data_IF_710715931609
#
_entry.id   IF_710715931609
#
_cell.length_a   1.000
_cell.length_b   1.000
_cell.length_c   1.000
_cell.angle_alpha   90.00
_cell.angle_beta   90.00
_cell.angle_gamma   90.00
#
_symmetry.space_group_name_H-M   'P 1'
#
loop_
_entity.id
_entity.type
_entity.pdbx_description
1 polymer ?
#
# COMPACT_ATOMS: atom_id res chain seq x y z
N UNK A 1 39.47 -12.79 12.73
CA UNK A 1 39.15 -13.90 13.16
C UNK A 1 37.47 -13.29 13.31
N UNK A 2 36.59 -12.36 13.87
CA UNK A 2 35.69 -11.97 13.55
C UNK A 2 35.03 -11.78 12.43
N UNK A 3 35.57 -12.19 11.46
CA UNK A 3 35.44 -11.49 9.79
C UNK A 3 35.23 -13.02 9.10
N UNK A 4 36.20 -13.98 9.63
CA UNK A 4 35.48 -15.56 9.38
C UNK A 4 34.48 -16.20 9.28
N UNK A 5 33.90 -15.43 10.87
CA UNK A 5 32.46 -15.78 11.58
C UNK A 5 31.72 -15.53 10.96
N UNK A 6 31.73 -14.54 10.41
CA UNK A 6 30.56 -13.80 9.92
C UNK A 6 30.32 -14.36 8.81
N UNK A 7 31.17 -14.47 7.52
CA UNK A 7 31.65 -15.41 6.33
C UNK A 7 30.91 -16.53 6.51
N UNK A 8 31.21 -17.54 7.71
CA UNK A 8 30.35 -18.72 7.57
C UNK A 8 29.18 -18.81 8.23
N UNK A 9 28.31 -18.03 9.10
CA UNK A 9 27.40 -17.51 8.99
C UNK A 9 26.56 -17.53 7.52
N UNK A 10 26.66 -16.79 6.81
CA UNK A 10 26.34 -16.79 5.55
C UNK A 10 26.52 -17.31 4.70
N UNK A 11 27.27 -18.60 4.57
CA UNK A 11 27.92 -19.58 4.35
C UNK A 11 26.74 -20.97 4.68
N UNK A 12 26.32 -20.41 6.07
CA UNK A 12 25.21 -22.06 6.81
C UNK A 12 23.60 -21.21 5.91
N UNK A 13 23.56 -20.16 5.86
CA UNK A 13 22.34 -19.64 5.39
C UNK A 13 22.11 -19.77 3.92
N UNK A 14 22.95 -19.84 3.68
CA UNK A 14 22.78 -20.14 1.28
C UNK A 14 23.32 -22.04 1.54
N UNK A 15 23.75 -22.78 2.34
CA UNK A 15 23.67 -23.91 2.21
C UNK A 15 22.42 -24.73 2.44
N UNK A 16 21.80 -24.17 3.94
CA UNK A 16 20.09 -24.64 3.95
C UNK A 16 19.44 -24.38 2.72
N UNK A 17 19.32 -22.76 2.29
CA UNK A 17 18.85 -22.75 0.76
C UNK A 17 19.14 -23.47 -0.28
N UNK A 18 19.95 -24.02 -0.65
CA UNK A 18 20.80 -24.99 -1.72
C UNK A 18 20.25 -26.41 -0.91
N UNK A 19 20.44 -27.14 -0.09
CA UNK A 19 20.16 -28.13 0.09
C UNK A 19 18.87 -28.62 0.13
N UNK A 20 17.67 -27.89 0.03
CA UNK A 20 16.09 -27.79 -0.37
C UNK A 20 16.45 -28.50 -1.98
N UNK A 21 16.96 -27.50 -2.74
CA UNK A 21 16.91 -27.54 -3.90
C UNK A 21 17.31 -29.13 -4.94
N UNK A 22 17.88 -29.92 -4.14
CA UNK A 22 18.76 -31.13 -4.73
C UNK A 22 18.10 -32.31 -4.63
N UNK A 23 16.97 -32.43 -4.60
CA UNK A 23 16.37 -33.49 -3.96
C UNK A 23 14.48 -34.11 -4.57
N UNK A 24 14.34 -32.93 -5.66
CA UNK A 24 13.00 -33.04 -5.70
C UNK A 24 12.82 -32.24 -7.09
N UNK A 25 11.82 -32.39 -8.08
CA UNK A 25 11.46 -31.55 -9.19
C UNK A 25 11.27 -29.74 -8.82
N UNK A 26 11.80 -28.93 -9.58
CA UNK A 26 11.78 -27.58 -8.74
C UNK A 26 10.38 -27.16 -7.90
N UNK A 27 10.22 -27.63 -7.10
CA UNK A 27 9.13 -27.11 -5.94
C UNK A 27 9.51 -25.20 -5.68
N UNK A 28 8.79 -24.60 -5.43
CA UNK A 28 8.55 -23.47 -5.09
C UNK A 28 8.83 -23.65 -3.38
N UNK A 29 9.52 -24.25 -2.77
CA UNK A 29 9.80 -24.42 -1.20
C UNK A 29 9.23 -22.92 -0.50
N UNK A 30 8.04 -22.67 0.14
CA UNK A 30 7.46 -21.54 0.66
C UNK A 30 8.18 -21.42 2.45
N UNK A 31 8.28 -20.74 2.94
CA UNK A 31 8.22 -20.40 4.40
C UNK A 31 7.63 -19.28 4.33
N UNK A 32 6.19 -19.76 5.23
CA UNK A 32 4.93 -18.95 6.03
C UNK A 32 5.66 -18.41 7.19
N UNK A 33 5.91 -18.79 7.75
CA UNK A 33 6.23 -18.38 9.36
C UNK A 33 7.59 -17.69 9.46
N UNK A 34 7.83 -16.26 9.35
CA UNK A 34 9.02 -15.70 9.40
C UNK A 34 9.76 -15.76 10.67
N UNK A 35 8.93 -16.48 11.61
CA UNK A 35 9.60 -16.02 13.02
C UNK A 35 10.07 -17.54 13.55
N UNK A 36 10.46 -18.42 12.04
CA UNK A 36 11.29 -19.07 12.15
C UNK A 36 13.05 -18.50 12.29
N UNK A 37 13.52 -17.63 11.17
CA UNK A 37 14.61 -17.15 11.55
C UNK A 37 14.55 -15.88 12.23
N UNK A 38 13.37 -15.59 12.76
CA UNK A 38 13.68 -14.22 13.58
C UNK A 38 14.38 -15.58 14.94
N UNK A 39 13.78 -16.52 15.13
CA UNK A 39 13.96 -17.33 16.36
C UNK A 39 15.41 -18.06 16.63
N UNK A 40 15.85 -18.47 15.09
CA UNK A 40 17.15 -18.78 14.62
C UNK A 40 18.38 -17.08 15.41
N UNK A 41 17.46 -16.19 14.66
CA UNK A 41 18.88 -15.08 15.07
C UNK A 41 18.47 -14.96 16.44
N UNK A 42 17.54 -14.81 17.15
CA UNK A 42 17.55 -14.69 18.73
C UNK A 42 18.59 -15.77 19.32
N UNK A 43 18.74 -16.92 18.71
CA UNK A 43 19.61 -17.93 18.96
C UNK A 43 21.03 -17.79 19.08
N UNK A 44 21.24 -16.83 17.82
CA UNK A 44 22.72 -16.85 17.99
C UNK A 44 23.85 -15.28 18.64
N UNK A 45 22.98 -15.25 20.49
CA UNK A 45 22.92 -14.31 20.95
C UNK A 45 22.81 -13.01 21.20
N UNK A 46 22.24 -12.42 19.81
CA UNK A 46 22.11 -11.20 19.42
C UNK A 46 21.83 -10.06 20.53
N UNK A 47 22.35 -9.40 21.00
CA UNK A 47 22.04 -8.63 22.26
C UNK A 47 20.63 -7.78 22.31
N UNK A 48 20.69 -7.27 20.85
CA UNK A 48 19.36 -6.43 20.82
C UNK A 48 19.37 -6.11 19.75
N UNK A 49 17.38 -6.22 18.86
CA UNK A 49 17.54 -6.07 17.33
C UNK A 49 16.32 -4.89 18.01
N UNK A 50 16.53 -4.08 16.95
CA UNK A 50 15.54 -2.74 16.81
C UNK A 50 14.65 -2.25 16.15
N UNK A 51 13.38 -2.70 15.55
CA UNK A 51 12.89 -1.87 14.36
C UNK A 51 12.20 -1.23 14.27
N UNK A 52 12.20 -0.21 12.91
CA UNK A 52 12.12 1.04 12.99
C UNK A 52 11.22 1.23 11.53
N UNK A 53 10.00 1.57 11.24
CA UNK A 53 9.33 1.77 10.34
C UNK A 53 8.22 2.94 10.69
N UNK A 54 7.48 3.46 9.87
CA UNK A 54 6.96 4.07 9.57
C UNK A 54 5.36 3.58 9.38
N UNK A 55 5.29 2.58 9.07
CA UNK A 55 4.00 1.92 8.61
C UNK A 55 4.10 0.75 8.99
N UNK A 56 4.89 0.08 10.34
CA UNK A 56 4.57 -1.29 11.17
C UNK A 56 2.96 -1.42 11.82
N UNK A 57 2.29 -0.32 11.87
CA UNK A 57 1.16 -0.80 12.70
C UNK A 57 0.06 -1.51 11.94
N UNK A 58 -0.59 -2.46 12.81
CA UNK A 58 -0.49 -2.94 13.97
C UNK A 58 0.43 -3.50 14.89
N UNK A 59 1.63 -2.95 15.72
CA UNK A 59 2.12 -3.73 16.47
C UNK A 59 2.08 -5.25 16.75
N UNK A 60 0.63 -5.57 17.25
CA UNK A 60 0.81 -6.93 17.76
C UNK A 60 0.60 -7.52 16.54
N UNK A 61 -0.36 -7.77 15.29
CA UNK A 61 0.00 -9.02 14.21
C UNK A 61 1.38 -8.85 13.76
N UNK A 62 2.31 -7.71 13.44
CA UNK A 62 3.72 -7.88 13.60
C UNK A 62 4.61 -8.36 14.49
N UNK A 63 4.08 -8.18 15.60
CA UNK A 63 5.28 -8.70 16.81
C UNK A 63 4.63 -10.69 16.47
N UNK A 64 3.45 -10.75 16.49
CA UNK A 64 2.85 -11.80 16.46
C UNK A 64 3.67 -13.17 15.10
N UNK A 65 3.84 -12.04 14.02
CA UNK A 65 4.06 -12.94 12.62
C UNK A 65 5.29 -12.98 12.77
N UNK A 66 6.50 -12.30 13.76
CA UNK A 66 8.19 -12.52 13.51
C UNK A 66 7.90 -13.42 15.22
N UNK A 67 7.01 -13.75 16.09
CA UNK A 67 7.14 -14.71 16.62
C UNK A 67 8.19 -14.61 17.78
N UNK A 68 8.29 -13.02 17.96
CA UNK A 68 9.16 -12.36 18.83
C UNK A 68 8.47 -11.49 20.04
N UNK A 69 9.04 -11.79 21.10
CA UNK A 69 9.02 -10.61 22.28
C UNK A 69 9.20 -9.07 21.95
N UNK A 70 8.45 -8.33 21.64
CA UNK A 70 9.09 -7.03 21.68
C UNK A 70 9.01 -6.20 23.09
N UNK A 71 9.17 -6.53 24.11
CA UNK A 71 8.79 -5.48 24.87
C UNK A 71 8.73 -3.73 25.24
N UNK A 72 9.68 -3.84 24.18
CA UNK A 72 9.25 -2.12 24.15
C UNK A 72 9.26 -2.02 22.88
N UNK A 73 7.90 -1.37 22.72
CA UNK A 73 6.83 -0.86 21.52
C UNK A 73 6.75 0.59 21.58
N UNK A 74 7.12 1.70 20.57
CA UNK A 74 6.80 2.85 20.79
C UNK A 74 6.14 3.15 19.43
N UNK A 75 4.55 4.14 19.90
CA UNK A 75 3.94 4.04 18.51
C UNK A 75 4.17 5.95 18.75
N UNK A 76 4.86 6.76 17.98
CA UNK A 76 4.81 8.03 18.08
C UNK A 76 3.97 8.83 17.02
N UNK A 77 2.77 9.58 17.72
CA UNK A 77 1.71 10.38 16.97
C UNK A 77 2.57 11.28 15.72
N UNK A 78 2.18 11.01 14.82
CA UNK A 78 2.50 12.17 13.05
C UNK A 78 2.78 13.58 13.82
N UNK A 79 3.87 14.12 13.23
CA UNK A 79 4.44 15.12 13.35
C UNK A 79 3.12 16.20 12.71
N UNK A 80 2.68 16.28 11.63
CA UNK A 80 1.95 17.00 11.18
C UNK A 80 0.42 17.25 11.69
N UNK A 81 -0.23 18.77 11.03
CA UNK A 81 -1.65 18.84 11.81
C UNK A 81 -2.80 17.92 10.62
N UNK A 82 -3.66 17.68 10.92
CA UNK A 82 -5.06 17.49 10.70
C UNK A 82 -5.15 17.85 9.25
N UNK A 83 -4.91 19.23 9.06
CA UNK A 83 -5.16 20.04 7.85
C UNK A 83 -4.40 20.02 6.86
N UNK A 84 -2.90 19.72 7.37
CA UNK A 84 -2.52 18.92 6.01
C UNK A 84 -2.61 17.87 5.68
N UNK A 85 -3.61 16.75 5.69
CA UNK A 85 -3.79 15.86 5.10
C UNK A 85 -5.45 15.69 4.68
N UNK A 86 -5.74 14.82 3.96
CA UNK A 86 -6.84 15.36 3.32
C UNK A 86 -7.14 13.96 3.19
N UNK A 87 -8.02 12.48 3.69
CA UNK A 87 -8.06 11.35 3.33
C UNK A 87 -9.13 10.98 2.79
N UNK A 88 -10.00 10.61 1.42
CA UNK A 88 -11.03 10.83 1.31
C UNK A 88 -11.33 8.92 0.81
N UNK A 89 -12.89 8.60 0.61
CA UNK A 89 -13.14 7.26 -0.45
C UNK A 89 -13.77 8.02 -1.05
N UNK A 90 -14.18 7.47 -2.47
CA UNK A 90 -14.21 7.98 -3.72
C UNK A 90 -14.88 6.84 -4.25
N UNK A 91 -16.49 6.87 -3.89
CA UNK A 91 -17.65 5.58 -4.45
C UNK A 91 -18.33 5.79 -5.95
N UNK A 92 -18.58 7.01 -6.42
CA UNK A 92 -18.76 6.94 -7.75
C UNK A 92 -17.98 8.13 -8.44
N UNK A 93 -17.83 7.64 -10.00
CA UNK A 93 -17.09 8.76 -10.64
C UNK A 93 -18.18 9.54 -11.23
N UNK A 94 -17.72 10.98 -11.99
CA UNK A 94 -18.54 12.21 -12.34
C UNK A 94 -19.69 11.07 -13.42
N UNK A 95 -19.93 10.15 -14.60
CA UNK A 95 -21.34 9.77 -14.60
C UNK A 95 -22.13 9.21 -14.02
N UNK A 96 -21.40 9.15 -12.52
CA UNK A 96 -22.43 8.49 -11.35
C UNK A 96 -22.20 6.70 -11.07
N UNK A 97 -21.30 6.52 -12.04
CA UNK A 97 -20.78 4.39 -12.11
C UNK A 97 -20.21 4.50 -10.58
N UNK A 98 -20.42 3.55 -9.99
CA UNK A 98 -19.89 2.60 -9.35
C UNK A 98 -18.58 2.53 -9.42
N UNK A 99 -17.30 2.84 -8.78
CA UNK A 99 -15.84 2.66 -8.23
C UNK A 99 -15.82 1.38 -7.63
N UNK A 100 -16.25 0.13 -8.32
CA UNK A 100 -16.00 -0.80 -7.73
C UNK A 100 -14.91 -1.72 -8.62
N UNK A 101 -13.64 -1.80 -7.79
CA UNK A 101 -12.78 -2.75 -8.57
C UNK A 101 -12.64 -4.04 -8.34
N UNK A 102 -13.93 -5.07 -8.15
CA UNK A 102 -13.94 -6.06 -8.10
C UNK A 102 -13.49 -6.68 -9.55
N UNK A 103 -13.26 -7.87 -9.79
CA UNK A 103 -12.55 -8.42 -10.44
C UNK A 103 -13.66 -8.73 -12.13
N UNK A 104 -15.26 -8.76 -10.90
CA UNK A 104 -16.34 -8.70 -12.19
C UNK A 104 -16.57 -7.35 -12.47
N UNK A 105 -16.58 -6.42 -11.81
CA UNK A 105 -16.60 -5.20 -12.62
C UNK A 105 -15.82 -3.82 -13.03
N UNK A 106 -14.62 -4.58 -12.43
CA UNK A 106 -13.15 -3.48 -12.89
C UNK A 106 -12.75 -3.21 -14.86
N UNK A 107 -13.00 -4.88 -15.50
CA UNK A 107 -13.08 -4.60 -16.84
C UNK A 107 -14.37 -4.25 -17.54
N UNK A 108 -15.22 -3.71 -17.23
CA UNK A 108 -16.41 -3.01 -18.01
C UNK A 108 -15.50 -1.37 -18.45
N UNK A 109 -16.23 -1.25 -19.85
CA UNK A 109 -16.01 0.11 -20.04
C UNK A 109 -16.50 1.23 -19.14
N UNK A 110 -17.61 1.07 -18.61
CA UNK A 110 -17.99 2.11 -18.33
C UNK A 110 -17.33 2.66 -16.80
N UNK A 111 -17.22 1.29 -16.37
CA UNK A 111 -15.77 1.64 -15.36
C UNK A 111 -14.60 2.62 -15.53
N UNK A 112 -14.33 1.68 -16.66
CA UNK A 112 -13.02 2.45 -17.04
C UNK A 112 -12.74 4.25 -17.56
N UNK A 113 -14.18 4.18 -18.38
CA UNK A 113 -14.88 5.55 -18.50
C UNK A 113 -14.77 6.51 -17.48
N UNK A 114 -15.61 6.29 -16.58
CA UNK A 114 -16.10 7.05 -15.30
C UNK A 114 -14.96 7.47 -14.56
N UNK A 115 -13.70 6.42 -14.50
CA UNK A 115 -12.73 6.34 -13.67
C UNK A 115 -11.28 7.14 -14.45
N UNK A 116 -11.58 7.62 -15.63
CA UNK A 116 -10.62 7.69 -16.25
C UNK A 116 -11.11 9.75 -16.65
N UNK A 117 -11.99 9.73 -16.05
CA UNK A 117 -13.20 11.44 -16.33
C UNK A 117 -12.69 11.59 -14.62
N UNK A 118 -12.97 10.84 -14.05
CA UNK A 118 -12.29 11.14 -12.55
C UNK A 118 -10.83 11.76 -12.60
N UNK A 119 -9.98 11.15 -13.16
CA UNK A 119 -8.71 11.20 -12.85
C UNK A 119 -8.41 12.62 -13.85
N UNK A 120 -9.18 12.58 -14.90
CA UNK A 120 -9.05 14.01 -15.64
C UNK A 120 -9.51 15.42 -14.53
N UNK A 121 -10.88 15.39 -13.32
CA UNK A 121 -10.64 16.04 -13.23
C UNK A 121 -9.72 16.52 -12.07
N UNK A 122 -8.91 15.53 -11.50
CA UNK A 122 -7.61 15.09 -10.34
C UNK A 122 -6.36 15.97 -11.03
N UNK A 123 -6.52 15.90 -12.43
CA UNK A 123 -5.50 16.26 -12.94
C UNK A 123 -5.58 17.10 -13.29
N UNK A 124 -6.68 18.31 -13.59
CA UNK A 124 -7.23 19.57 -13.82
C UNK A 124 -6.80 20.34 -12.09
N UNK A 125 -7.26 19.85 -11.16
CA UNK A 125 -7.33 20.74 -9.65
C UNK A 125 -5.91 20.46 -8.76
N UNK A 126 -5.25 19.14 -9.12
CA UNK A 126 -4.32 18.82 -8.06
C UNK A 126 -3.07 20.01 -8.67
N UNK A 127 -2.36 20.50 -8.03
CA UNK A 127 -1.51 21.34 -8.11
C UNK A 127 0.00 20.28 -8.52
N UNK A 128 0.97 20.09 -9.57
CA UNK A 128 1.89 20.00 -9.17
C UNK A 128 1.82 18.16 -9.59
N UNK A 129 2.37 17.26 -8.69
CA UNK A 129 2.34 15.86 -8.78
C UNK A 129 1.14 15.19 -8.44
N UNK A 130 0.53 14.11 -9.21
CA UNK A 130 -0.41 13.31 -8.99
C UNK A 130 -0.50 12.03 -9.10
N UNK A 131 -0.10 11.17 -8.26
CA UNK A 131 0.22 9.78 -8.14
C UNK A 131 -1.19 8.81 -8.28
N UNK A 132 -1.35 7.99 -9.28
CA UNK A 132 -2.22 6.97 -9.33
C UNK A 132 -1.92 5.72 -9.72
N UNK A 133 -2.25 5.05 -8.14
CA UNK A 133 -1.68 3.82 -8.36
C UNK A 133 -2.56 2.78 -8.19
N UNK A 134 -2.15 2.09 -9.18
CA UNK A 134 -3.37 0.48 -9.65
C UNK A 134 -3.45 -0.87 -8.67
N UNK A 135 -3.88 -1.71 -8.69
CA UNK A 135 -3.83 -2.90 -8.41
C UNK A 135 -3.01 -3.76 -9.09
N UNK A 136 -3.20 -3.98 -10.49
CA UNK A 136 -1.89 -4.87 -11.22
C UNK A 136 -1.81 -4.03 -12.58
N UNK A 137 -0.82 -4.38 -13.11
CA UNK A 137 -0.51 -3.73 -14.26
C UNK A 137 -1.22 -4.28 -15.40
N UNK A 138 -2.05 -5.48 -15.46
CA UNK A 138 -2.80 -5.73 -16.34
C UNK A 138 -4.13 -4.61 -15.96
N UNK A 139 -4.79 -3.97 -14.86
CA UNK A 139 -5.53 -3.39 -14.76
C UNK A 139 -5.04 -1.94 -15.24
N UNK A 140 -3.96 -1.74 -15.33
CA UNK A 140 -3.68 -0.11 -15.62
C UNK A 140 -3.57 -0.15 -17.26
N UNK A 141 -2.98 -1.23 -17.91
CA UNK A 141 -2.60 -0.78 -19.31
C UNK A 141 -3.97 -1.81 -19.74
N UNK A 142 -4.90 -2.19 -19.10
CA UNK A 142 -6.20 -2.17 -19.83
C UNK A 142 -7.40 -1.06 -19.60
N UNK A 143 -7.08 0.33 -18.71
CA UNK A 143 -7.35 1.59 -18.38
C UNK A 143 -6.92 2.06 -19.47
N UNK A 144 -5.36 2.57 -19.53
CA UNK A 144 -4.74 2.93 -20.69
C UNK A 144 -5.14 2.84 -22.13
N UNK A 145 -5.39 1.78 -22.63
CA UNK A 145 -5.61 1.36 -23.72
C UNK A 145 -7.15 1.88 -23.97
N UNK A 146 -7.82 1.80 -23.08
CA UNK A 146 -9.49 2.16 -23.37
C UNK A 146 -9.06 3.71 -23.14
N UNK A 147 -8.55 4.38 -22.65
CA UNK A 147 -8.55 5.85 -22.91
C UNK A 147 -7.80 6.56 -23.45
N UNK A 148 -7.24 5.71 -24.31
CA UNK A 148 -6.38 5.74 -25.68
C UNK A 148 -7.29 6.12 -26.73
N UNK A 149 -8.15 4.94 -26.89
CA UNK A 149 -8.68 4.42 -27.56
C UNK A 149 -10.07 5.03 -28.07
N UNK A 150 -10.75 5.17 -26.48
CA UNK A 150 -12.11 5.70 -26.50
C UNK A 150 -11.51 7.52 -26.49
N UNK A 151 -12.51 7.74 -27.77
CA UNK A 151 -13.27 9.39 -28.34
C UNK A 151 -14.48 9.78 -28.01
N UNK A 152 -14.07 10.81 -27.24
CA UNK A 152 -15.70 11.40 -26.93
C UNK A 152 -15.21 12.88 -27.24
N UNK A 153 -16.04 13.51 -28.50
CA UNK A 153 -16.13 15.20 -28.53
C UNK A 153 -14.57 14.93 -29.45
N UNK A 154 -14.07 14.10 -30.11
CA UNK A 154 -12.85 14.51 -30.65
C UNK A 154 -11.67 14.40 -29.97
N UNK A 155 -11.71 14.33 -28.79
CA UNK A 155 -10.89 13.90 -27.62
C UNK A 155 -10.61 12.83 -26.87
N UNK A 156 -9.64 12.15 -27.10
CA UNK A 156 -9.77 10.64 -25.64
C UNK A 156 -9.37 11.18 -24.38
N UNK A 157 -10.00 10.43 -23.36
CA UNK A 157 -9.97 10.83 -22.33
C UNK A 157 -8.10 10.79 -21.72
N UNK A 158 -7.52 10.31 -22.56
CA UNK A 158 -5.81 10.38 -22.21
C UNK A 158 -5.15 11.17 -22.67
N UNK A 159 -5.98 12.13 -24.02
CA UNK A 159 -5.61 13.44 -23.93
C UNK A 159 -5.68 14.69 -23.33
N UNK A 160 -7.10 14.39 -22.52
CA UNK A 160 -7.54 15.07 -21.72
C UNK A 160 -6.68 15.05 -20.34
N UNK A 161 -6.42 13.94 -20.53
CA UNK A 161 -5.17 13.89 -18.83
C UNK A 161 -3.85 14.34 -19.39
N UNK A 162 -3.28 14.45 -20.58
CA UNK A 162 -2.14 14.51 -20.89
C UNK A 162 -2.38 16.33 -21.18
N UNK A 163 -2.90 16.93 -21.58
CA UNK A 163 -3.54 18.55 -21.23
C UNK A 163 -3.19 19.33 -20.49
N UNK A 164 -3.49 18.49 -19.06
CA UNK A 164 -3.16 19.04 -17.66
C UNK A 164 -2.36 18.69 -17.19
N UNK A 165 -1.45 17.65 -17.32
CA UNK A 165 -0.43 17.23 -16.67
C UNK A 165 0.27 15.98 -17.82
N UNK A 166 1.60 16.49 -17.50
CA UNK A 166 2.56 15.39 -18.45
C UNK A 166 2.22 13.75 -17.84
N UNK A 167 2.28 12.90 -18.33
CA UNK A 167 1.82 11.36 -17.87
C UNK A 167 3.10 10.68 -18.50
N UNK A 168 3.81 10.16 -16.71
CA UNK A 168 4.62 8.75 -17.25
C UNK A 168 4.11 7.46 -16.68
N UNK A 169 4.50 6.63 -16.97
CA UNK A 169 3.78 5.01 -16.49
C UNK A 169 4.84 4.66 -16.05
N UNK A 170 4.80 3.87 -15.12
CA UNK A 170 5.71 2.54 -14.50
C UNK A 170 5.88 1.74 -15.33
N UNK A 171 7.48 1.75 -15.92
CA UNK A 171 8.00 0.87 -16.41
C UNK A 171 7.62 -0.81 -16.14
N UNK A 172 7.73 -1.97 -16.66
CA UNK A 172 7.65 -3.48 -16.48
C UNK A 172 8.97 -3.61 -15.45
N UNK A 173 9.88 -3.13 -16.15
CA UNK A 173 11.31 -3.51 -16.06
C UNK A 173 11.88 -2.68 -14.95
N UNK A 174 12.40 -2.93 -14.03
CA UNK A 174 13.40 -2.61 -12.83
C UNK A 174 14.43 -1.57 -13.22
N UNK A 175 14.82 -1.92 -14.52
CA UNK A 175 16.52 -0.91 -14.69
C UNK A 175 15.71 0.22 -15.19
N UNK A 176 14.87 0.07 -16.10
CA UNK A 176 14.42 1.15 -16.52
C UNK A 176 13.19 2.24 -15.35
N UNK A 177 13.05 1.32 -14.06
CA UNK A 177 12.21 2.41 -13.40
C UNK A 177 13.13 3.54 -12.68
N UNK A 178 14.22 3.78 -12.33
CA UNK A 178 14.91 4.70 -11.99
C UNK A 178 14.69 5.76 -12.95
N UNK A 179 14.89 5.29 -14.56
CA UNK A 179 14.63 6.92 -15.18
C UNK A 179 13.36 7.42 -15.40
N UNK A 180 12.44 6.53 -15.39
CA UNK A 180 11.04 7.10 -15.15
C UNK A 180 10.40 7.88 -14.09
N UNK A 181 10.97 7.76 -13.17
CA UNK A 181 10.91 8.67 -11.67
C UNK A 181 12.05 9.61 -11.64
N UNK A 182 12.81 9.84 -12.62
CA UNK A 182 13.54 11.01 -12.61
C UNK A 182 13.15 11.73 -13.67
N UNK A 183 12.55 11.20 -14.81
CA UNK A 183 11.32 11.92 -15.79
C UNK A 183 10.27 12.37 -15.41
N UNK A 184 9.66 11.75 -14.63
CA UNK A 184 8.54 12.38 -13.87
C UNK A 184 8.84 13.92 -12.67
N UNK A 185 10.22 13.59 -12.18
CA UNK A 185 10.45 14.94 -11.25
C UNK A 185 11.17 15.76 -12.28
N UNK A 186 11.82 15.84 -13.44
CA UNK A 186 12.66 17.09 -14.62
C UNK A 186 10.59 17.08 -14.72
N UNK A 187 9.82 16.35 -14.91
CA UNK A 187 8.12 17.34 -15.61
C UNK A 187 7.72 17.68 -14.55
N UNK A 188 7.87 17.97 -13.44
CA UNK A 188 7.41 18.84 -12.09
C UNK A 188 8.10 20.12 -12.41
N UNK A 189 9.41 20.18 -12.92
CA UNK A 189 10.11 21.69 -12.79
C UNK A 189 9.63 22.24 -13.98
N UNK A 190 8.86 21.32 -14.95
CA UNK A 190 8.94 22.51 -16.27
C UNK A 190 7.82 23.22 -16.43
N UNK A 191 7.67 24.57 -16.30
CA UNK A 191 6.74 25.95 -16.46
C UNK A 191 5.66 25.37 -16.98
N UNK A 192 5.77 24.95 -18.10
CA UNK A 192 5.04 24.74 -19.61
C UNK A 192 3.66 24.04 -18.91
N UNK A 193 3.65 22.63 -18.34
CA UNK A 193 2.42 21.93 -17.76
C UNK A 193 2.55 22.58 -16.58
N UNK A 194 1.10 22.10 -15.89
CA UNK A 194 0.47 22.18 -14.77
C UNK A 194 1.41 21.31 -13.66
N UNK A 195 2.24 20.39 -13.92
CA UNK A 195 2.87 19.46 -13.48
C UNK A 195 2.71 18.17 -14.11
N UNK A 196 3.02 17.27 -13.38
CA UNK A 196 3.06 15.72 -13.54
C UNK A 196 1.93 14.34 -13.23
N UNK A 197 1.44 13.72 -14.38
CA UNK A 197 0.47 12.40 -13.38
C UNK A 197 1.60 10.83 -13.46
N UNK A 198 2.02 10.43 -11.93
CA UNK A 198 2.49 9.19 -11.93
C UNK A 198 1.77 7.66 -11.98
N UNK A 199 1.19 7.12 -13.13
CA UNK A 199 0.57 5.99 -12.94
C UNK A 199 1.38 4.98 -12.59
N UNK A 200 1.21 4.35 -12.08
CA UNK A 200 1.52 3.03 -10.98
C UNK A 200 0.99 1.96 -10.64
N UNK A 201 1.80 1.05 -10.21
CA UNK A 201 0.88 -0.38 -9.56
C UNK A 201 1.27 -0.92 -7.94
N UNK A 202 0.05 -0.68 -7.02
CA UNK A 202 0.55 -0.99 -5.93
C UNK A 202 1.21 -2.09 -5.47
N UNK A 203 2.46 -2.02 -4.74
CA UNK A 203 3.55 -3.55 -4.36
C UNK A 203 4.23 -3.26 -5.59
N UNK A 204 4.45 -2.36 -6.55
CA UNK A 204 5.21 -2.54 -7.76
C UNK A 204 6.70 -2.45 -7.34
N UNK A 205 7.51 -1.88 -7.91
CA UNK A 205 8.99 -1.64 -7.72
C UNK A 205 8.98 0.13 -6.85
N UNK A 206 7.83 0.93 -7.68
CA UNK A 206 7.45 1.95 -6.93
C UNK A 206 7.30 2.14 -5.41
N UNK A 207 6.60 1.23 -5.32
CA UNK A 207 6.01 0.93 -3.55
C UNK A 207 7.34 1.10 -2.49
N UNK A 208 8.74 0.29 -3.17
CA UNK A 208 9.95 0.20 -1.97
C UNK A 208 11.14 0.74 -2.38
N UNK A 209 10.65 1.85 -3.38
CA UNK A 209 12.44 2.39 -3.35
C UNK A 209 12.64 3.94 -3.99
N UNK A 210 11.41 4.54 -4.20
CA UNK A 210 11.42 5.79 -4.85
C UNK A 210 10.69 6.85 -4.18
N UNK A 211 11.50 8.00 -3.40
CA UNK A 211 10.62 9.10 -2.66
C UNK A 211 10.07 10.08 -3.90
N UNK A 212 8.61 10.08 -3.64
CA UNK A 212 8.04 11.28 -4.01
C UNK A 212 7.76 12.24 -3.09
N UNK A 213 9.02 12.79 -3.18
CA UNK A 213 8.42 13.78 -1.51
C UNK A 213 7.93 15.63 -1.94
N UNK A 214 7.10 16.33 -1.61
CA UNK A 214 6.97 17.68 -1.70
C UNK A 214 5.90 17.79 -2.76
N UNK A 215 6.03 18.57 -4.02
CA UNK A 215 5.48 18.72 -4.79
C UNK A 215 5.57 17.67 -5.82
N UNK A 216 6.27 16.23 -5.54
CA UNK A 216 5.79 15.38 -6.38
C UNK A 216 4.69 14.31 -6.03
N UNK A 217 4.12 14.82 -4.68
CA UNK A 217 2.87 14.08 -4.31
C UNK A 217 1.87 14.67 -3.53
N UNK A 218 1.41 15.95 -4.10
CA UNK A 218 0.40 16.38 -3.46
C UNK A 218 -1.17 15.87 -3.51
N UNK A 219 -1.07 14.86 -4.48
CA UNK A 219 -2.50 14.12 -4.60
C UNK A 219 -1.83 12.33 -4.42
N UNK A 220 -2.62 11.27 -4.31
CA UNK A 220 -2.27 10.50 -4.32
C UNK A 220 -3.66 9.49 -4.76
N UNK A 221 -3.94 9.02 -5.57
CA UNK A 221 -5.39 8.12 -6.33
C UNK A 221 -5.19 6.59 -5.59
N UNK A 222 -6.11 5.74 -4.95
CA UNK A 222 -5.44 4.63 -5.10
C UNK A 222 -6.90 4.09 -5.75
N UNK A 223 -6.53 3.57 -7.19
CA UNK A 223 -8.00 3.05 -8.08
C UNK A 223 -8.18 1.46 -7.44
N UNK A 224 -9.28 1.55 -6.73
CA UNK A 224 -9.60 0.07 -5.67
C UNK A 224 -8.82 0.06 -4.64
N UNK A 225 -8.86 -0.98 -3.80
CA UNK A 225 -8.09 -1.38 -2.25
C UNK A 225 -7.42 -2.67 -3.10
N UNK A 226 -6.11 -2.38 -2.62
CA UNK A 226 -4.99 -3.35 -3.22
C UNK A 226 -4.58 -4.53 -2.08
N UNK A 227 -5.41 -5.27 -2.34
CA UNK A 227 -5.66 -6.42 -1.75
C UNK A 227 -4.97 -7.28 -2.22
N UNK A 228 -3.96 -8.83 -1.53
CA UNK A 228 -3.16 -9.22 -2.26
C UNK A 228 -4.31 -10.32 -3.38
N UNK A 229 -3.80 -10.93 -4.19
CA UNK A 229 -4.91 -12.18 -5.06
C UNK A 229 -5.20 -12.56 -4.21
N UNK A 230 -6.01 -13.22 -4.20
CA UNK A 230 -6.81 -13.93 -3.48
C UNK A 230 -7.01 -15.57 -4.05
N UNK A 231 -6.94 -15.22 -5.14
CA UNK A 231 -6.53 -16.97 -5.82
C UNK A 231 -4.46 -17.21 -5.77
N UNK A 232 -4.52 -16.21 -5.71
CA UNK A 232 -2.77 -16.40 -5.62
C UNK A 232 -2.53 -17.97 -4.57
N UNK A 233 -1.85 -18.87 -4.64
CA UNK A 233 -1.42 -20.02 -4.00
C UNK A 233 -0.98 -19.59 -2.82
N UNK A 234 0.01 -18.78 -3.03
CA UNK A 234 0.80 -18.19 -2.00
C UNK A 234 0.02 -17.56 -0.59
N UNK A 235 -1.22 -16.59 -0.72
CA UNK A 235 -2.05 -15.88 -0.15
C UNK A 235 -3.03 -16.73 0.25
N UNK A 236 -2.99 -18.06 -0.38
CA UNK A 236 -4.31 -18.68 -0.10
C UNK A 236 -3.56 -19.91 1.20
N UNK A 237 -2.76 -20.12 0.65
CA UNK A 237 -2.08 -20.99 2.04
C UNK A 237 -1.80 -20.48 3.22
N UNK A 238 -1.28 -18.67 2.77
CA UNK A 238 -0.87 -18.29 4.28
C UNK A 238 -1.76 -18.11 5.25
N UNK A 239 -3.00 -17.89 4.72
CA UNK A 239 -4.21 -18.02 4.95
C UNK A 239 -4.93 -19.27 6.15
N UNK A 240 -4.23 -20.65 5.27
CA UNK A 240 -4.92 -21.44 5.79
C UNK A 240 -3.89 -21.83 6.81
N UNK A 241 -2.80 -21.56 7.15
CA UNK A 241 -1.16 -21.87 7.99
C UNK A 241 -2.07 -20.83 9.19
N UNK A 242 -2.26 -19.81 9.26
CA UNK A 242 -2.78 -18.91 10.26
C UNK A 242 -3.88 -18.98 11.02
N UNK A 243 -5.39 -19.52 9.80
CA UNK A 243 -6.11 -20.20 10.60
C UNK A 243 -5.63 -21.43 11.45
N UNK A 244 -5.04 -22.16 10.95
CA UNK A 244 -4.74 -23.31 11.66
C UNK A 244 -4.23 -23.30 13.44
N UNK A 245 -3.15 -22.50 12.97
CA UNK A 245 -2.16 -21.69 13.68
C UNK A 245 -3.04 -21.10 15.39
N UNK A 246 -4.06 -19.85 14.52
CA UNK A 246 -5.08 -19.49 15.45
C UNK A 246 -5.99 -20.31 16.04
N UNK A 247 -6.64 -22.06 15.29
CA UNK A 247 -7.26 -22.35 16.10
C UNK A 247 -6.70 -23.43 17.14
N UNK A 248 -5.22 -23.79 17.07
CA UNK A 248 -4.51 -24.61 18.03
C UNK A 248 -4.12 -23.86 19.09
N UNK A 249 -4.06 -22.42 19.08
CA UNK A 249 -4.31 -21.31 20.32
C UNK A 249 -5.42 -20.80 21.11
N UNK A 250 -6.54 -21.21 19.76
CA UNK A 250 -8.09 -21.08 20.80
C UNK A 250 -8.37 -22.24 21.52
N UNK A 251 -8.07 -23.47 21.08
CA UNK A 251 -7.98 -24.74 22.15
C UNK A 251 -6.99 -24.62 23.11
N UNK A 252 -5.73 -23.63 23.25
CA UNK A 252 -5.14 -23.78 24.56
C UNK A 252 -5.27 -22.65 25.10
N UNK A 253 -6.66 -21.88 25.13
CA UNK A 253 -7.30 -20.84 25.83
C UNK A 253 -5.94 -19.23 25.64
N UNK A 254 -5.09 -19.53 24.45
CA UNK A 254 -4.52 -18.30 24.15
C UNK A 254 -5.23 -17.60 22.87
N UNK A 255 -6.21 -17.00 23.52
CA UNK A 255 -7.29 -16.34 22.40
C UNK A 255 -6.89 -14.97 21.53
N UNK A 256 -6.24 -14.23 22.90
CA UNK A 256 -5.80 -12.80 23.03
C UNK A 256 -5.10 -12.59 21.90
N UNK A 257 -4.21 -13.64 21.29
CA UNK A 257 -2.74 -13.54 20.71
C UNK A 257 -3.14 -14.33 19.30
N UNK A 258 -4.24 -14.37 18.50
CA UNK A 258 -4.34 -15.67 17.21
C UNK A 258 -5.21 -14.30 16.38
N UNK A 259 -3.80 -14.61 15.13
CA UNK A 259 -3.67 -13.19 13.62
C UNK A 259 -4.80 -14.64 12.77
N UNK A 260 -5.91 -14.64 12.91
CA UNK A 260 -6.42 -14.81 11.55
C UNK A 260 -6.27 -14.72 10.01
N UNK A 261 -6.37 -15.94 9.27
CA UNK A 261 -6.32 -15.45 7.55
C UNK A 261 -6.91 -14.44 6.98
N UNK A 262 -8.63 -13.98 7.74
CA UNK A 262 -9.17 -13.03 7.03
C UNK A 262 -8.58 -11.82 7.21
N UNK A 263 -8.16 -11.90 8.59
CA UNK A 263 -7.80 -10.51 9.12
C UNK A 263 -6.51 -10.30 8.93
N UNK A 264 -5.23 -11.30 8.45
CA UNK A 264 -4.09 -10.63 7.89
C UNK A 264 -4.26 -10.28 6.65
N UNK A 265 -5.27 -11.03 5.74
CA UNK A 265 -5.48 -10.50 4.39
C UNK A 265 -6.04 -8.91 4.33
N UNK A 266 -6.84 -8.90 5.38
CA UNK A 266 -7.12 -7.07 5.34
C UNK A 266 -6.03 -6.37 5.92
N UNK A 267 -5.47 -6.99 7.20
CA UNK A 267 -4.30 -5.79 7.25
C UNK A 267 -3.28 -5.72 5.94
N UNK A 268 -2.63 -6.63 5.28
CA UNK A 268 -1.79 -6.69 3.74
C UNK A 268 -2.38 -5.78 2.94
N UNK A 269 -4.10 -5.36 3.48
CA UNK A 269 -4.69 -3.83 1.95
C UNK A 269 -4.03 -2.48 3.03
N UNK A 270 -4.17 -2.79 3.75
CA UNK A 270 -3.78 -1.95 4.68
C UNK A 270 -2.47 -1.39 4.87
N UNK A 271 -1.55 -2.29 4.74
CA UNK A 271 -0.06 -1.63 5.07
C UNK A 271 0.13 -1.12 3.36
N UNK A 272 -0.28 -1.38 2.67
CA UNK A 272 -0.19 -1.60 1.28
C UNK A 272 -0.80 0.44 0.83
N UNK A 273 -1.97 0.93 1.74
CA UNK A 273 -2.32 1.95 1.67
C UNK A 273 -1.32 3.02 2.57
N UNK A 274 -0.79 2.55 3.48
CA UNK A 274 -0.25 3.37 4.62
C UNK A 274 1.11 3.51 3.82
N UNK A 275 1.89 2.64 2.91
CA UNK A 275 3.02 2.56 2.02
C UNK A 275 2.59 3.98 0.75
N UNK A 276 1.56 3.91 0.66
CA UNK A 276 0.65 5.20 -0.52
C UNK A 276 0.95 6.33 0.55
N UNK A 277 0.55 6.54 1.45
CA UNK A 277 0.19 7.61 2.79
C UNK A 277 1.57 8.26 2.73
N UNK A 278 2.58 7.15 3.36
CA UNK A 278 3.85 7.75 3.50
C UNK A 278 4.44 8.31 2.62
N UNK A 279 3.93 8.53 1.80
CA UNK A 279 4.90 9.01 0.26
C UNK A 279 4.07 10.55 -0.06
N UNK A 280 3.04 10.83 0.53
CA UNK A 280 2.37 12.18 0.05
C UNK A 280 2.60 12.88 1.40
N UNK A 281 3.58 12.45 2.69
CA UNK A 281 3.36 13.45 3.53
C UNK A 281 5.23 13.06 4.51
N UNK A 282 6.29 13.18 3.86
CA UNK A 282 7.69 13.64 4.29
C UNK A 282 8.41 14.48 5.43
N UNK A 283 7.53 15.49 6.07
CA UNK A 283 8.19 16.29 6.69
C UNK A 283 6.85 16.99 7.42
N UNK A 284 7.43 17.81 8.43
CA UNK A 284 6.61 18.38 9.46
C UNK A 284 5.46 19.46 8.78
N UNK A 285 5.81 20.36 7.43
CA UNK A 285 5.61 21.63 6.76
C UNK A 285 4.88 20.65 5.56
N UNK A 286 5.14 19.69 5.57
CA UNK A 286 3.85 18.96 3.77
C UNK A 286 2.66 19.01 4.03
N UNK A 287 2.09 18.80 2.99
CA UNK A 287 0.64 18.82 2.44
C UNK A 287 0.11 17.57 1.71
N UNK A 288 -0.93 17.04 1.61
CA UNK A 288 -1.37 16.46 0.54
C UNK A 288 -2.65 15.66 0.30
N UNK A 289 -3.21 15.16 -0.33
CA UNK A 289 -4.69 14.52 -0.32
C UNK A 289 -4.64 12.72 -0.73
N UNK A 290 -5.37 11.68 -0.06
CA UNK A 290 -5.17 10.77 -0.25
C UNK A 290 -6.64 10.46 -1.13
N UNK A 291 -7.02 9.78 -2.18
CA UNK A 291 -7.97 9.17 -2.73
C UNK A 291 -8.14 7.77 -2.98
N UNK A 292 -9.19 7.50 -2.04
CA UNK A 292 -9.23 5.39 -2.09
C UNK A 292 -10.82 5.75 -3.26
N UNK A 293 -10.87 4.90 -4.61
CA UNK A 293 -11.43 4.69 -4.99
C UNK A 293 -12.21 3.48 -5.15
N UNK A 294 -13.46 3.35 -4.38
CA UNK A 294 -13.91 2.05 -3.60
C UNK A 294 -15.34 2.39 -3.37
N UNK A 295 -15.70 1.14 -3.45
CA UNK A 295 -17.26 0.92 -3.02
C UNK A 295 -17.38 0.99 -1.03
N UNK A 296 -18.20 1.76 -0.55
CA UNK A 296 -17.93 1.95 0.61
C UNK A 296 -18.09 0.49 1.55
N UNK A 297 -18.59 -0.46 0.90
CA UNK A 297 -18.86 -1.94 1.28
C UNK A 297 -17.40 -2.59 0.89
N UNK A 298 -16.57 -2.51 0.13
CA UNK A 298 -15.31 -2.99 0.03
C UNK A 298 -14.43 -2.01 0.94
N UNK A 299 -14.52 -0.67 1.18
CA UNK A 299 -13.92 -0.12 2.04
C UNK A 299 -14.44 -0.15 3.90
N UNK A 300 -15.44 -1.48 3.52
CA UNK A 300 -15.34 -1.80 5.54
C UNK A 300 -14.58 -1.57 6.26
N UNK A 301 -13.02 -2.76 5.75
CA UNK A 301 -12.28 -2.00 6.76
C UNK A 301 -11.54 -1.44 6.65
N UNK A 302 -11.83 -0.31 5.66
CA UNK A 302 -11.62 1.10 6.17
C UNK A 302 -12.29 2.29 6.50
N UNK A 303 -13.17 1.91 7.31
CA UNK A 303 -14.94 2.60 6.90
C UNK A 303 -15.57 3.38 7.72
N UNK A 304 -16.07 4.41 7.23
CA UNK A 304 -17.01 5.28 7.89
C UNK A 304 -15.76 6.95 8.06
N UNK A 305 -15.81 7.96 7.24
CA UNK A 305 -15.56 9.31 7.29
C UNK A 305 -16.94 9.48 6.78
N UNK A 306 -18.20 10.00 7.00
CA UNK A 306 -19.11 11.38 6.79
C UNK A 306 -18.71 12.45 7.74
N UNK A 307 -19.02 13.47 7.19
CA UNK A 307 -18.97 15.08 7.59
C UNK A 307 -20.22 14.80 9.07
N UNK A 308 -20.28 15.40 9.90
CA UNK A 308 -21.77 15.29 10.56
C UNK A 308 -22.08 14.22 10.76
N UNK A 309 -21.89 14.15 12.56
CA UNK A 309 -23.07 13.42 12.87
C UNK A 309 -22.92 11.39 13.49
N UNK A 310 -22.50 11.22 13.98
CA UNK A 310 -22.37 9.92 15.32
C UNK A 310 -22.81 8.53 14.41
N UNK A 311 -21.96 7.67 14.20
CA UNK A 311 -21.90 6.55 14.95
C UNK A 311 -20.97 5.01 14.96
N UNK A 312 -20.00 4.61 16.02
CA UNK A 312 -19.81 3.17 16.47
C UNK A 312 -19.32 2.47 15.39
N UNK A 313 -18.08 2.70 14.81
CA UNK A 313 -17.38 1.12 14.91
C UNK A 313 -15.84 1.55 14.55
N UNK A 314 -14.83 0.42 15.39
CA UNK A 314 -13.09 1.05 16.09
C UNK A 314 -12.01 1.23 14.52
N UNK A 315 -12.53 0.73 13.15
CA UNK A 315 -11.82 0.48 12.35
C UNK A 315 -11.07 1.66 11.37
N UNK A 316 -12.03 2.85 10.87
CA UNK A 316 -11.08 3.98 10.64
C UNK A 316 -10.70 4.66 11.31
N UNK A 317 -11.62 4.59 12.87
CA UNK A 317 -11.57 5.63 14.28
C UNK A 317 -9.70 4.84 14.25
N UNK A 318 -9.26 3.35 14.31
CA UNK A 318 -7.69 3.24 14.32
C UNK A 318 -7.01 3.61 12.92
N UNK A 319 -7.07 3.92 11.97
CA UNK A 319 -6.56 4.65 10.95
C UNK A 319 -6.23 6.34 11.13
N UNK A 320 -6.98 7.18 11.41
CA UNK A 320 -7.67 8.27 11.46
C UNK A 320 -6.99 8.71 12.87
N UNK A 321 -6.89 7.86 13.97
CA UNK A 321 -7.01 8.29 15.16
C UNK A 321 -5.48 7.64 15.52
N UNK A 322 -4.43 6.80 14.69
CA UNK A 322 -3.20 6.62 15.00
C UNK A 322 -2.79 7.99 14.24
N UNK A 323 -3.63 8.79 13.11
CA UNK A 323 -3.21 10.06 12.67
C UNK A 323 -2.96 11.34 13.26
N UNK A 324 -4.31 11.15 14.06
CA UNK A 324 -5.15 12.54 14.74
C UNK A 324 -5.17 12.43 16.10
N UNK A 325 -4.84 11.36 16.62
CA UNK A 325 -5.07 11.34 18.71
C UNK A 325 -3.75 13.00 19.11
N UNK A 326 -4.34 13.73 19.32
CA UNK A 326 -4.39 14.74 20.25
C UNK A 326 -6.06 15.13 20.20
N UNK A 327 -6.12 15.16 21.27
CA UNK A 327 -6.84 15.66 22.64
C UNK A 327 -6.89 15.83 23.94
N UNK A 328 -6.41 17.61 23.82
CA UNK A 328 -6.60 18.35 24.85
C UNK A 328 -6.22 17.57 26.49
N UNK A 329 -5.18 17.97 26.90
CA UNK A 329 -5.44 17.70 28.40
C UNK A 329 -6.18 19.36 28.58
N UNK A 330 -7.25 19.05 29.34
CA UNK A 330 -7.91 20.04 30.17
C UNK A 330 -6.66 19.91 31.48
N UNK A 331 -6.27 20.93 31.75
CA UNK A 331 -5.51 21.61 32.33
C UNK A 331 -5.24 23.36 33.31
N UNK A 332 -5.96 23.71 33.88
CA UNK A 332 -5.98 24.79 34.70
C UNK A 332 -5.86 23.43 35.92
#
# INVERSE_FOLDING_TARGET
>A
DDLQDEAAGWARVTSFAQGISSAHPPGDWQIFNPGLSMNELAGLGIRSILLTSGTLSPLDSFAYELCLPFPVRLENPHVIDPRQVYIGVVSKGPAGISLNSSFQKRDSPEYKSDLGNLIVNFARTTPDGLLVFFPSYRVLEGCLQHWKNEFTSGSSIWDRIVQHKWAVIEPRSSAAFGQAAADFKAKLDDSSASGAVFFAVCRGKVSEGLDFSDRAGRAVIITGIPYPMKMDPKVRLKQQVLDEEAAKLRSSGKTAKALGGSQWYSQQALRAVNQALGRVIRHQNDYGAIFVMSVSGLARPLGNYRGGYETRSNHLRLLVQLLLNSRSFSGR
#
